data_IF_892670988039
#
_entry.id   IF_892670988039
#
_cell.length_a   1.000
_cell.length_b   1.000
_cell.length_c   1.000
_cell.angle_alpha   90.00
_cell.angle_beta   90.00
_cell.angle_gamma   90.00
#
_symmetry.space_group_name_H-M   'P 1'
#
loop_
_entity.id
_entity.type
_entity.pdbx_description
1 polymer ?
#
# COMPACT_ATOMS: atom_id res chain seq x y z
N UNK A 1 34.36 3.39 -17.90
CA UNK A 1 33.00 2.64 -17.98
C UNK A 1 31.87 3.58 -16.88
N UNK A 2 30.63 3.77 -18.28
CA UNK A 2 29.70 4.65 -17.67
C UNK A 2 28.81 3.82 -16.98
N UNK A 3 28.28 3.95 -16.19
CA UNK A 3 27.28 3.23 -15.04
C UNK A 3 26.15 3.65 -15.80
N UNK A 4 25.42 2.80 -16.41
CA UNK A 4 24.04 2.50 -16.68
C UNK A 4 22.83 1.98 -16.19
N UNK A 5 21.86 2.74 -15.73
CA UNK A 5 21.16 1.84 -15.03
C UNK A 5 19.58 1.55 -16.44
N UNK A 6 19.86 0.05 -16.00
CA UNK A 6 18.94 -0.37 -16.99
C UNK A 6 17.50 -0.74 -16.54
N UNK A 7 17.29 -0.87 -15.68
CA UNK A 7 15.88 -1.21 -14.06
C UNK A 7 15.67 -0.08 -13.62
N UNK A 8 14.47 0.46 -13.45
CA UNK A 8 13.87 1.24 -12.28
C UNK A 8 12.25 0.77 -11.90
N UNK A 9 12.31 0.61 -10.78
CA UNK A 9 10.93 0.36 -10.28
C UNK A 9 10.40 1.28 -9.23
N UNK A 10 9.20 1.85 -9.59
CA UNK A 10 8.37 2.70 -8.74
C UNK A 10 7.73 2.00 -7.90
N UNK A 11 8.21 2.27 -6.11
CA UNK A 11 7.10 1.51 -5.17
C UNK A 11 6.01 2.03 -4.78
N UNK A 12 4.52 2.05 -4.67
CA UNK A 12 4.06 2.37 -3.66
C UNK A 12 4.12 1.36 -2.59
N UNK A 13 4.92 2.03 -1.82
CA UNK A 13 4.71 1.21 -0.30
C UNK A 13 3.53 1.29 1.15
N UNK A 14 3.86 0.09 1.20
CA UNK A 14 3.01 0.09 2.95
C UNK A 14 1.41 -0.67 1.78
N UNK A 15 1.21 -0.68 0.87
CA UNK A 15 0.15 -1.55 0.34
C UNK A 15 -1.00 -2.27 1.27
N UNK A 16 -0.23 -3.02 2.85
CA UNK A 16 -0.82 -3.69 3.61
C UNK A 16 -1.75 -2.23 4.05
N UNK A 17 -1.57 -1.38 3.87
CA UNK A 17 -2.57 -0.08 4.58
C UNK A 17 -3.66 -0.13 3.82
N UNK A 18 -4.45 -1.00 2.91
CA UNK A 18 -5.23 -1.06 2.02
C UNK A 18 -5.77 -2.54 2.07
N UNK A 19 -6.71 -2.65 1.53
CA UNK A 19 -7.58 -3.75 0.97
C UNK A 19 -6.70 -4.06 -0.28
N UNK A 20 -6.79 -5.20 -0.64
CA UNK A 20 -6.23 -6.08 -1.86
C UNK A 20 -6.95 -5.09 -3.03
N UNK A 21 -8.10 -5.06 -3.21
CA UNK A 21 -8.56 -4.19 -4.28
C UNK A 21 -8.42 -2.86 -4.83
N UNK A 22 -8.09 -2.33 -3.38
CA UNK A 22 -7.46 -0.99 -3.67
C UNK A 22 -5.80 -1.11 -4.71
N UNK A 23 -5.20 -2.33 -4.26
CA UNK A 23 -3.74 -2.26 -4.69
C UNK A 23 -3.37 -1.64 -6.53
N UNK A 24 -4.03 -2.26 -6.96
CA UNK A 24 -3.54 -1.61 -8.44
C UNK A 24 -4.35 -0.61 -8.57
N UNK A 25 -5.55 0.16 -8.14
CA UNK A 25 -5.68 1.34 -7.99
C UNK A 25 -4.24 2.24 -7.67
N UNK A 26 -3.96 2.10 -6.30
CA UNK A 26 -2.52 3.11 -5.73
C UNK A 26 -1.79 2.87 -6.72
N UNK A 27 -1.55 1.66 -7.51
CA UNK A 27 -0.32 1.58 -8.43
C UNK A 27 -0.78 2.19 -10.07
N UNK A 28 -1.47 2.39 -9.98
CA UNK A 28 -2.42 3.31 -11.03
C UNK A 28 -2.17 4.81 -10.90
N UNK A 29 -2.45 4.98 -9.58
CA UNK A 29 -2.15 6.73 -8.85
C UNK A 29 -0.36 7.03 -8.97
N UNK A 30 0.27 5.66 -8.45
CA UNK A 30 1.83 6.04 -8.96
C UNK A 30 2.29 5.92 -9.45
N UNK A 31 1.48 5.21 -11.18
CA UNK A 31 2.06 5.15 -12.42
C UNK A 31 2.09 6.92 -12.67
N UNK A 32 0.78 7.40 -12.63
CA UNK A 32 0.27 8.83 -13.08
C UNK A 32 1.09 9.61 -12.72
N UNK A 33 2.00 9.75 -11.52
CA UNK A 33 2.49 10.43 -10.76
C UNK A 33 3.70 10.75 -11.26
N UNK A 34 4.21 9.64 -11.90
CA UNK A 34 5.30 8.92 -12.06
C UNK A 34 5.66 9.00 -13.47
N UNK A 35 4.78 9.35 -14.58
CA UNK A 35 4.87 9.33 -15.65
C UNK A 35 5.27 9.95 -16.20
N UNK A 36 6.19 11.44 -16.23
CA UNK A 36 7.04 12.21 -16.68
C UNK A 36 8.59 11.41 -16.30
N UNK A 37 8.99 10.93 -15.33
CA UNK A 37 10.06 10.20 -15.04
C UNK A 37 10.23 9.22 -15.62
N UNK A 38 8.83 8.03 -15.99
CA UNK A 38 9.05 6.93 -16.53
C UNK A 38 9.23 7.07 -18.20
N UNK A 39 8.76 8.48 -18.74
CA UNK A 39 8.70 8.56 -19.70
C UNK A 39 10.30 9.01 -20.16
N UNK A 40 11.20 9.76 -19.68
CA UNK A 40 12.51 10.17 -19.69
C UNK A 40 13.65 9.08 -19.47
N UNK A 41 13.25 7.94 -18.54
CA UNK A 41 13.67 6.83 -17.90
C UNK A 41 13.87 6.02 -19.44
N UNK A 42 13.03 5.59 -19.85
CA UNK A 42 12.55 4.40 -20.94
C UNK A 42 13.09 5.31 -22.03
N UNK A 43 12.98 6.45 -22.30
CA UNK A 43 13.78 7.40 -23.41
C UNK A 43 15.35 6.96 -23.11
N UNK A 44 15.90 7.26 -22.01
CA UNK A 44 17.53 6.62 -21.95
C UNK A 44 17.65 4.63 -22.22
N UNK A 45 16.69 4.46 -22.26
CA UNK A 45 17.05 2.83 -22.46
C UNK A 45 16.64 2.20 -21.20
N UNK A 46 16.13 2.86 -20.55
CA UNK A 46 16.35 2.06 -18.48
C UNK A 46 14.36 1.67 -18.96
N UNK A 47 13.96 0.12 -18.66
CA UNK A 47 13.00 -0.45 -18.59
C UNK A 47 12.67 0.29 -16.77
N UNK A 48 11.21 0.30 -16.94
CA UNK A 48 10.41 1.07 -15.84
C UNK A 48 9.37 0.67 -15.72
N UNK A 49 8.83 -0.25 -14.00
CA UNK A 49 7.61 -0.67 -13.06
C UNK A 49 7.63 0.30 -12.64
N UNK A 50 6.03 -0.36 -12.48
CA UNK A 50 5.42 0.49 -11.05
C UNK A 50 4.48 -0.73 -10.20
N UNK A 51 5.10 -0.89 -9.03
CA UNK A 51 4.67 -1.07 -7.98
C UNK A 51 3.57 -1.22 -6.99
N UNK A 52 2.73 -1.55 -6.26
CA UNK A 52 1.87 -1.35 -5.07
C UNK A 52 2.48 -2.76 -4.12
N UNK A 53 3.22 -2.37 -2.95
CA UNK A 53 4.07 -3.43 -2.52
C UNK A 53 4.53 -2.81 -1.03
N UNK A 54 4.55 -4.38 0.03
CA UNK A 54 4.83 -4.20 1.61
C UNK A 54 5.80 -4.72 2.02
N UNK A 55 6.79 -4.51 2.02
CA UNK A 55 8.41 -5.21 2.72
C UNK A 55 8.51 -5.78 3.70
N UNK A 56 7.32 -5.21 4.86
CA UNK A 56 6.77 -6.26 5.70
C UNK A 56 5.43 -5.72 6.27
N UNK A 57 4.47 -6.76 5.89
CA UNK A 57 3.16 -6.85 6.04
C UNK A 57 2.65 -6.53 7.65
N UNK A 58 1.52 -5.75 7.62
CA UNK A 58 1.58 -5.73 9.65
C UNK A 58 0.34 -5.74 9.68
N UNK A 59 -0.74 -6.00 8.70
CA UNK A 59 -2.37 -6.29 8.16
C UNK A 59 -2.56 -7.66 7.79
N UNK A 60 -3.76 -7.85 8.51
CA UNK A 60 -4.37 -8.94 7.19
C UNK A 60 -6.11 -8.67 7.22
N UNK A 61 -6.29 -9.21 5.78
CA UNK A 61 -7.41 -9.23 5.17
C UNK A 61 -8.55 -9.73 5.83
N UNK A 62 -9.42 -8.81 5.64
CA UNK A 62 -10.68 -9.62 6.41
C UNK A 62 -12.17 -9.17 5.65
N UNK A 63 -13.26 -9.40 6.18
CA UNK A 63 -14.64 -8.48 5.68
C UNK A 63 -15.36 -8.17 6.54
N UNK A 64 -15.79 -7.67 7.15
CA UNK A 64 -17.12 -7.14 8.01
C UNK A 64 -18.44 -6.96 7.62
N UNK A 65 -19.20 -7.34 7.80
CA UNK A 65 -20.96 -7.06 7.53
C UNK A 65 -21.00 -5.91 8.26
N UNK A 66 -21.96 -5.02 7.67
CA UNK A 66 -22.28 -3.91 8.10
C UNK A 66 -23.69 -3.70 7.25
N UNK A 67 -25.00 -3.95 7.87
CA UNK A 67 -25.89 -4.13 7.47
C UNK A 67 -26.11 -5.59 6.36
N UNK A 68 -26.64 -4.40 5.33
CA UNK A 68 -26.20 -5.27 3.90
C UNK A 68 -25.16 -5.40 3.64
N UNK A 69 -24.28 -4.94 3.56
CA UNK A 69 -22.98 -4.93 2.95
C UNK A 69 -21.90 -5.86 3.30
N UNK A 70 -20.81 -6.01 2.48
CA UNK A 70 -19.56 -6.58 3.30
C UNK A 70 -18.84 -5.57 2.86
N UNK A 71 -17.84 -5.17 4.09
CA UNK A 71 -16.77 -3.81 4.19
C UNK A 71 -15.46 -4.99 3.80
N UNK A 72 -14.86 -4.58 2.94
CA UNK A 72 -13.44 -5.21 2.81
C UNK A 72 -12.48 -4.15 3.83
N UNK A 73 -11.75 -4.85 5.10
CA UNK A 73 -11.18 -4.49 6.02
C UNK A 73 -10.04 -5.21 6.11
N UNK A 74 -9.23 -4.30 6.63
CA UNK A 74 -7.61 -4.17 7.14
C UNK A 74 -7.59 -4.85 9.00
N UNK A 75 -6.92 -6.04 8.87
CA UNK A 75 -6.79 -5.99 10.32
C UNK A 75 -5.29 -6.42 11.01
N UNK A 76 -5.21 -5.60 12.52
CA UNK A 76 -4.06 -5.38 12.89
C UNK A 76 -4.08 -4.55 14.11
N UNK A 77 -2.94 -3.94 14.45
CA UNK A 77 -2.91 -3.23 15.53
C UNK A 77 -2.30 -1.93 15.57
N UNK A 78 -3.20 -0.76 15.38
CA UNK A 78 -2.98 0.49 15.23
C UNK A 78 -2.01 0.88 16.22
N UNK A 79 -1.08 1.77 16.04
CA UNK A 79 -0.46 2.53 17.02
C UNK A 79 -0.91 3.56 18.00
N UNK A 80 -0.60 3.45 19.04
CA UNK A 80 -1.02 4.26 20.46
C UNK A 80 -1.33 5.49 19.91
N UNK A 81 -2.29 6.20 20.04
CA UNK A 81 -2.41 7.32 19.41
C UNK A 81 -3.22 8.26 18.44
N UNK A 82 -3.09 6.89 17.49
CA UNK A 82 -3.76 6.76 16.42
C UNK A 82 -4.98 7.22 16.67
N UNK A 83 -6.39 8.17 15.16
CA UNK A 83 -7.70 8.26 15.56
C UNK A 83 -8.52 7.38 14.27
N UNK A 84 -9.24 6.98 14.48
CA UNK A 84 -10.49 7.24 12.97
C UNK A 84 -11.86 7.14 14.14
N UNK A 85 -12.82 8.32 12.86
CA UNK A 85 -14.10 8.40 13.78
C UNK A 85 -14.70 8.67 15.29
N UNK A 86 -13.17 9.19 16.04
CA UNK A 86 -13.27 9.65 17.19
C UNK A 86 -12.89 8.90 18.41
N UNK A 87 -12.64 7.58 18.05
CA UNK A 87 -11.88 6.35 18.75
C UNK A 87 -10.28 6.67 18.81
N UNK A 88 -9.77 6.57 19.74
CA UNK A 88 -8.32 6.49 19.83
C UNK A 88 -7.52 5.09 20.27
N UNK A 89 -6.72 4.67 19.39
CA UNK A 89 -6.38 3.67 19.47
C UNK A 89 -5.04 3.15 20.75
N UNK A 90 -5.33 2.38 21.64
CA UNK A 90 -3.82 2.17 22.78
C UNK A 90 -2.93 1.95 22.22
N UNK A 91 -2.45 0.82 21.27
CA UNK A 91 -1.05 0.59 20.52
C UNK A 91 -0.99 -1.01 20.94
N UNK A 92 -2.17 -1.80 21.55
CA UNK A 92 -2.47 -3.19 21.72
C UNK A 92 -3.51 -3.91 21.40
N UNK A 93 -4.35 -3.49 21.14
CA UNK A 93 -5.90 -3.83 20.93
C UNK A 93 -5.85 -4.07 18.84
N UNK A 94 -6.08 -5.04 18.65
CA UNK A 94 -6.06 -5.52 17.64
C UNK A 94 -7.75 -4.95 17.00
N UNK A 95 -7.29 -4.25 15.54
CA UNK A 95 -8.62 -3.94 14.75
C UNK A 95 -9.14 -3.63 13.94
N UNK A 96 -10.59 -4.41 13.64
CA UNK A 96 -10.83 -4.61 11.76
C UNK A 96 -10.95 -2.97 11.48
N UNK A 97 -9.68 -2.34 10.38
CA UNK A 97 -10.37 -1.03 10.39
C UNK A 97 -10.63 -0.97 8.76
N UNK A 98 -11.74 -0.18 8.15
CA UNK A 98 -12.12 0.12 6.96
C UNK A 98 -11.37 1.24 6.33
N UNK A 99 -10.25 1.19 5.47
CA UNK A 99 -9.46 2.52 4.88
C UNK A 99 -10.23 3.47 4.44
N UNK A 100 -11.06 2.87 3.70
CA UNK A 100 -11.63 3.35 2.93
C UNK A 100 -11.64 2.92 1.47
N UNK A 101 -12.14 3.47 0.15
CA UNK A 101 -11.73 3.03 -1.46
C UNK A 101 -11.12 4.11 -2.27
N UNK A 102 -9.67 3.81 -2.35
CA UNK A 102 -9.43 4.47 -3.59
C UNK A 102 -10.78 4.59 -4.53
N UNK A 103 -10.27 5.42 -5.35
CA UNK A 103 -11.51 6.00 -6.49
C UNK A 103 -11.10 5.20 -7.37
N UNK A 104 -12.29 5.03 -7.97
CA UNK A 104 -12.05 3.81 -9.76
C UNK A 104 -11.85 5.21 -10.73
N UNK A 105 -12.52 6.07 -11.06
CA UNK A 105 -11.57 7.26 -11.41
C UNK A 105 -9.88 7.78 -10.89
N UNK A 106 -9.30 7.61 -11.30
CA UNK A 106 -7.99 8.21 -10.94
C UNK A 106 -7.41 9.30 -10.92
N UNK A 107 -8.53 10.19 -12.58
CA UNK A 107 -8.45 11.66 -12.69
C UNK A 107 -8.74 12.32 -11.59
N UNK A 108 -9.54 11.57 -10.72
CA UNK A 108 -10.50 12.27 -9.66
C UNK A 108 -9.58 12.95 -8.98
N UNK A 109 -8.34 11.80 -8.11
CA UNK A 109 -7.20 12.36 -7.15
C UNK A 109 -6.30 13.20 -7.66
N UNK A 110 -6.42 13.87 -8.76
CA UNK A 110 -5.61 15.09 -9.61
C UNK A 110 -6.51 15.89 -10.06
N UNK A 111 -7.83 16.33 -9.98
CA UNK A 111 -8.44 17.11 -10.50
C UNK A 111 -8.53 18.29 -9.35
N UNK A 112 -7.84 19.54 -8.78
CA UNK A 112 -7.46 20.05 -8.07
C UNK A 112 -8.31 21.24 -8.09
N UNK A 113 -9.70 21.11 -8.58
CA UNK A 113 -10.65 22.40 -9.40
C UNK A 113 -11.79 21.62 -8.69
N UNK A 114 -11.99 20.30 -8.41
CA UNK A 114 -13.73 20.19 -8.24
C UNK A 114 -13.98 20.31 -7.27
N UNK A 115 -15.71 20.71 -6.66
CA UNK A 115 -15.99 20.72 -5.46
C UNK A 115 -16.40 19.76 -4.54
N UNK A 116 -15.69 18.68 -4.90
CA UNK A 116 -15.53 17.85 -4.20
C UNK A 116 -14.25 17.43 -3.39
N UNK A 117 -13.10 18.96 -3.44
CA UNK A 117 -12.41 18.73 -3.03
C UNK A 117 -12.82 19.48 -1.11
N UNK A 118 -14.06 19.85 -1.49
CA UNK A 118 -14.06 20.05 0.28
C UNK A 118 -14.92 18.83 1.11
N UNK A 119 -13.59 17.60 0.89
CA UNK A 119 -14.12 17.21 2.14
C UNK A 119 -14.29 17.77 3.21
N UNK A 120 -14.71 17.39 4.23
CA UNK A 120 -15.05 18.41 5.21
C UNK A 120 -13.96 17.90 6.25
N UNK A 121 -12.87 18.78 6.12
CA UNK A 121 -11.72 18.01 7.31
C UNK A 121 -11.96 17.56 8.60
N UNK A 122 -13.35 17.31 8.55
CA UNK A 122 -13.74 16.42 10.29
C UNK A 122 -13.63 14.99 9.91
N UNK A 123 -13.80 15.01 8.11
CA UNK A 123 -14.32 13.00 7.89
C UNK A 123 -14.09 13.07 6.37
N UNK A 124 -12.82 12.90 6.23
CA UNK A 124 -12.27 12.55 4.73
C UNK A 124 -12.42 10.61 4.26
N UNK A 125 -12.72 10.85 3.06
CA UNK A 125 -13.38 9.42 2.59
C UNK A 125 -12.58 8.57 2.63
N UNK A 126 -11.15 8.44 2.30
CA UNK A 126 -10.28 7.77 2.99
C UNK A 126 -9.71 8.20 4.28
N UNK A 127 -9.35 7.31 5.31
CA UNK A 127 -8.24 7.64 6.62
C UNK A 127 -7.46 6.50 6.11
N UNK A 128 -5.88 6.33 6.14
CA UNK A 128 -4.67 5.58 6.89
C UNK A 128 -4.49 5.73 8.02
N UNK A 129 -4.82 4.71 8.69
CA UNK A 129 -4.15 4.45 10.43
C UNK A 129 -2.83 3.92 10.21
N UNK A 130 -2.09 4.05 11.11
CA UNK A 130 -0.53 3.23 11.13
C UNK A 130 -0.56 2.22 12.01
N UNK A 131 0.25 1.45 11.47
CA UNK A 131 0.00 -0.24 12.48
C UNK A 131 1.38 -0.42 13.44
N UNK A 132 1.29 -1.10 14.12
CA UNK A 132 2.45 -1.71 14.88
C UNK A 132 2.95 -2.21 14.16
N UNK A 133 4.24 -3.46 13.72
CA UNK A 133 5.19 -4.36 13.38
C UNK A 133 4.21 -5.82 13.61
N UNK A 134 4.19 -6.57 12.76
CA UNK A 134 3.71 -8.03 12.99
C UNK A 134 3.98 -8.66 14.18
N UNK A 135 3.63 -9.42 14.74
CA UNK A 135 4.31 -10.36 15.91
C UNK A 135 4.79 -11.45 15.00
N UNK A 136 6.24 -10.84 15.64
CA UNK A 136 7.10 -12.45 15.39
C UNK A 136 6.50 -13.57 15.55
N UNK A 137 6.36 -14.73 14.98
CA UNK A 137 5.74 -16.11 14.89
C UNK A 137 7.39 -16.56 15.49
N UNK A 138 7.28 -17.32 16.55
CA UNK A 138 8.32 -18.45 16.82
C UNK A 138 8.34 -19.80 16.75
N UNK A 139 9.02 -20.35 16.20
CA UNK A 139 8.77 -22.02 16.49
C UNK A 139 9.58 -22.56 17.22
N UNK A 140 9.30 -23.87 17.52
CA UNK A 140 9.83 -24.54 18.59
C UNK A 140 11.06 -24.79 18.79
N UNK A 141 11.88 -24.63 17.90
CA UNK A 141 13.31 -24.86 17.37
C UNK A 141 14.28 -23.11 17.44
N UNK A 142 13.72 -22.19 17.86
CA UNK A 142 14.07 -20.93 18.04
C UNK A 142 12.92 -19.92 16.44
N UNK A 143 14.08 -19.09 16.60
CA UNK A 143 13.76 -17.86 15.64
C UNK A 143 13.72 -18.21 14.36
N UNK A 144 12.72 -18.73 13.59
CA UNK A 144 12.58 -18.48 11.69
C UNK A 144 10.65 -18.27 11.41
N UNK A 145 10.89 -17.08 10.93
CA UNK A 145 9.84 -16.89 10.55
C UNK A 145 9.71 -15.72 9.32
N UNK A 146 9.71 -16.20 7.84
CA UNK A 146 9.71 -14.81 7.28
C UNK A 146 8.80 -13.87 7.17
N UNK A 147 9.31 -12.48 7.40
CA UNK A 147 8.42 -11.57 7.17
C UNK A 147 7.14 -11.12 6.42
N UNK A 148 6.20 -11.52 6.67
CA UNK A 148 4.87 -11.36 5.48
C UNK A 148 5.12 -10.29 4.63
N UNK A 149 4.63 -10.13 3.63
CA UNK A 149 5.19 -9.35 2.44
C UNK A 149 4.09 -9.09 1.13
N UNK A 150 3.69 -8.32 0.76
CA UNK A 150 3.13 -8.48 -0.72
C UNK A 150 4.04 -7.77 -1.68
N UNK A 151 4.07 -8.31 -3.09
CA UNK A 151 4.47 -8.24 -3.96
C UNK A 151 6.01 -8.17 -4.08
N UNK A 152 6.74 -8.31 -2.74
CA UNK A 152 8.37 -8.39 -2.74
C UNK A 152 9.08 -9.01 -3.95
N UNK A 153 8.68 -10.11 -4.11
CA UNK A 153 8.54 -12.07 -5.00
C UNK A 153 8.75 -10.55 -6.57
N UNK A 154 7.76 -10.41 -6.98
CA UNK A 154 7.56 -9.50 -8.12
C UNK A 154 8.38 -8.29 -8.25
N UNK A 155 8.53 -7.64 -7.00
CA UNK A 155 9.59 -6.46 -7.12
C UNK A 155 11.07 -7.49 -7.56
N UNK A 156 11.42 -8.05 -6.65
CA UNK A 156 12.71 -9.14 -6.54
C UNK A 156 12.82 -9.62 -8.21
N UNK A 157 11.69 -10.34 -9.04
CA UNK A 157 12.00 -11.01 -10.13
C UNK A 157 12.09 -9.91 -11.56
N UNK A 158 11.54 -8.51 -11.29
CA UNK A 158 11.67 -7.43 -12.20
C UNK A 158 12.86 -6.57 -12.07
N UNK A 159 13.75 -6.87 -10.75
CA UNK A 159 14.70 -6.02 -10.40
C UNK A 159 16.16 -7.12 -11.11
N UNK A 160 15.98 -8.16 -10.55
CA UNK A 160 17.31 -9.19 -10.53
C UNK A 160 16.91 -10.47 -11.19
N UNK A 161 15.66 -10.72 -11.39
CA UNK A 161 15.31 -12.03 -11.94
C UNK A 161 15.84 -12.88 -13.14
N UNK A 162 16.45 -11.15 -13.60
CA UNK A 162 17.09 -11.96 -15.63
C UNK A 162 18.84 -12.27 -15.42
N UNK A 163 19.46 -11.71 -14.04
CA UNK A 163 20.56 -12.28 -13.17
C UNK A 163 20.91 -13.92 -12.85
N UNK A 164 19.45 -13.64 -12.55
CA UNK A 164 19.37 -15.62 -11.51
C UNK A 164 19.36 -16.61 -12.52
N UNK A 165 18.82 -16.39 -14.05
CA UNK A 165 18.49 -17.50 -14.77
C UNK A 165 19.22 -17.97 -15.42
#
# INVERSE_FOLDING_TARGET
>A
FSRRIDRILVAATKADHLHHESHDRLQAIVRRLADRAVARANFTGADVDVVAMAAVRATREGTVRQGRETLPVIIGTPIAGEKINGETFDGKTETAIFPGDLPENIDAVFDVSGADHRQDSADPAIRFVRFRPPKLERTAEGVTLSLPHIRLDRALQFLIGDHLA
#
